data_IF_878063736380
#
_entry.id   IF_878063736380
#
_cell.length_a   1.000
_cell.length_b   1.000
_cell.length_c   1.000
_cell.angle_alpha   90.00
_cell.angle_beta   90.00
_cell.angle_gamma   90.00
#
_symmetry.space_group_name_H-M   'P 1'
#
loop_
_entity.id
_entity.type
_entity.pdbx_description
1 polymer ?
#
# COMPACT_ATOMS: atom_id res chain seq x y z
N UNK A 1 -9.26 -36.12 -31.68
CA UNK A 1 -8.79 -36.03 -30.30
C UNK A 1 -8.23 -34.69 -30.24
N UNK A 2 -7.37 -34.24 -30.88
CA UNK A 2 -6.66 -32.92 -30.80
C UNK A 2 -7.09 -31.72 -30.95
N UNK A 3 -8.02 -31.89 -32.29
CA UNK A 3 -8.55 -30.94 -32.57
C UNK A 3 -9.58 -30.14 -31.38
N UNK A 4 -10.52 -31.15 -30.89
CA UNK A 4 -11.36 -30.63 -29.54
C UNK A 4 -10.70 -29.79 -28.58
N UNK A 5 -9.49 -30.62 -28.25
CA UNK A 5 -8.61 -29.84 -26.85
C UNK A 5 -7.87 -28.97 -27.57
N UNK A 6 -7.71 -28.45 -28.95
CA UNK A 6 -6.99 -26.75 -28.89
C UNK A 6 -7.87 -25.61 -29.03
N UNK A 7 -9.21 -26.20 -29.29
CA UNK A 7 -10.48 -24.80 -29.31
C UNK A 7 -10.90 -24.86 -28.10
N UNK A 8 -11.13 -26.21 -27.02
CA UNK A 8 -11.23 -25.53 -25.58
C UNK A 8 -10.20 -24.48 -24.80
N UNK A 9 -8.53 -25.01 -25.27
CA UNK A 9 -8.16 -24.43 -24.53
C UNK A 9 -7.86 -22.76 -24.97
N UNK A 10 -7.95 -22.70 -26.74
CA UNK A 10 -8.06 -20.88 -27.24
C UNK A 10 -9.41 -20.38 -26.46
N UNK A 11 -10.08 -21.01 -26.23
CA UNK A 11 -11.42 -20.61 -25.75
C UNK A 11 -11.30 -19.62 -24.31
N UNK A 12 -10.77 -20.53 -23.45
CA UNK A 12 -10.29 -20.39 -22.34
C UNK A 12 -8.87 -19.24 -22.07
N UNK A 13 -8.20 -19.16 -23.09
CA UNK A 13 -6.86 -18.10 -23.60
C UNK A 13 -7.57 -17.22 -23.38
N UNK A 14 -8.44 -16.38 -24.24
CA UNK A 14 -8.69 -15.93 -24.89
C UNK A 14 -9.90 -14.62 -24.09
N UNK A 15 -10.72 -15.44 -23.28
CA UNK A 15 -11.46 -15.38 -21.91
C UNK A 15 -10.24 -14.86 -20.61
N UNK A 16 -9.23 -15.60 -20.57
CA UNK A 16 -8.92 -15.40 -20.05
C UNK A 16 -7.69 -13.97 -19.52
N UNK A 17 -7.14 -13.90 -21.45
CA UNK A 17 -6.18 -12.49 -21.51
C UNK A 17 -6.82 -11.23 -21.33
N UNK A 18 -8.39 -11.52 -21.63
CA UNK A 18 -9.35 -10.21 -21.80
C UNK A 18 -9.27 -9.78 -20.06
N UNK A 19 -10.26 -10.76 -19.45
CA UNK A 19 -10.06 -10.63 -17.92
C UNK A 19 -9.01 -9.86 -17.44
N UNK A 20 -7.84 -10.33 -17.40
CA UNK A 20 -6.13 -9.87 -17.61
C UNK A 20 -6.12 -8.77 -17.37
N UNK A 21 -6.40 -8.67 -19.12
CA UNK A 21 -6.22 -7.12 -19.13
C UNK A 21 -7.11 -5.72 -18.61
N UNK A 22 -7.75 -6.18 -18.46
CA UNK A 22 -9.21 -5.53 -17.47
C UNK A 22 -8.88 -5.21 -15.86
N UNK A 23 -8.16 -6.74 -15.71
CA UNK A 23 -7.91 -6.59 -14.53
C UNK A 23 -6.87 -5.56 -14.03
N UNK A 24 -5.66 -5.76 -14.77
CA UNK A 24 -4.38 -4.85 -15.01
C UNK A 24 -4.90 -2.85 -15.05
N UNK A 25 -5.93 -2.58 -15.81
CA UNK A 25 -6.12 -1.33 -16.56
C UNK A 25 -6.96 -0.67 -14.86
N UNK A 26 -7.99 -1.71 -14.77
CA UNK A 26 -8.32 -1.09 -12.97
C UNK A 26 -7.60 -1.39 -11.55
N UNK A 27 -6.49 -2.37 -11.57
CA UNK A 27 -5.73 -2.24 -10.69
C UNK A 27 -5.26 -0.98 -10.74
N UNK A 28 -4.29 -0.46 -12.25
CA UNK A 28 -3.51 0.76 -11.94
C UNK A 28 -4.10 1.65 -11.87
N UNK A 29 -5.51 2.01 -12.47
CA UNK A 29 -6.52 3.14 -12.00
C UNK A 29 -6.50 3.05 -10.62
N UNK A 30 -7.04 2.27 -9.67
CA UNK A 30 -7.05 2.23 -8.35
C UNK A 30 -6.00 2.50 -7.67
N UNK A 31 -4.37 1.90 -8.34
CA UNK A 31 -3.25 2.45 -7.33
C UNK A 31 -3.43 3.92 -7.44
N UNK A 32 -3.20 4.55 -8.75
CA UNK A 32 -3.14 5.88 -9.02
C UNK A 32 -3.75 6.41 -7.75
N UNK A 33 -5.23 5.85 -7.90
CA UNK A 33 -6.29 7.13 -7.26
C UNK A 33 -5.69 7.18 -5.74
N UNK A 34 -5.72 5.87 -5.38
CA UNK A 34 -5.19 5.51 -3.75
C UNK A 34 -4.19 6.40 -3.43
N UNK A 35 -3.24 5.86 -4.52
CA UNK A 35 -1.57 6.75 -3.89
C UNK A 35 -2.07 8.50 -3.76
N UNK A 36 -2.70 8.95 -4.96
CA UNK A 36 -3.07 10.31 -5.00
C UNK A 36 -3.91 10.82 -3.89
N UNK A 37 -4.93 9.61 -3.33
CA UNK A 37 -5.64 10.30 -2.07
C UNK A 37 -4.26 10.72 -0.70
N UNK A 38 -4.08 9.37 -0.75
CA UNK A 38 -2.78 9.64 0.50
C UNK A 38 -1.89 10.20 0.65
N UNK A 39 -1.32 10.68 -0.84
CA UNK A 39 -0.38 11.82 -0.65
C UNK A 39 -1.03 13.14 -0.25
N UNK A 40 -2.42 13.52 -0.86
CA UNK A 40 -3.21 14.70 -0.14
C UNK A 40 -3.11 14.74 1.27
N UNK A 41 -3.71 13.41 1.59
CA UNK A 41 -3.36 13.18 3.20
C UNK A 41 -2.36 13.77 3.90
N UNK A 42 -1.25 13.02 3.32
CA UNK A 42 0.32 13.18 4.10
C UNK A 42 0.47 14.48 3.87
N UNK A 43 0.03 15.16 3.04
CA UNK A 43 0.57 16.78 3.15
C UNK A 43 -0.94 17.47 3.81
N UNK A 44 -1.86 17.18 4.13
CA UNK A 44 -2.73 17.77 5.07
C UNK A 44 -2.39 17.83 6.46
N UNK A 45 -2.02 16.01 6.86
CA UNK A 45 -1.57 16.01 8.18
C UNK A 45 -0.56 16.65 8.50
N UNK A 46 0.64 17.06 7.55
CA UNK A 46 2.30 17.38 7.63
C UNK A 46 1.92 19.26 8.18
N UNK A 47 0.65 19.69 7.32
CA UNK A 47 0.22 21.78 7.30
C UNK A 47 -0.25 21.28 8.75
N UNK A 48 -1.20 20.08 9.26
CA UNK A 48 -2.11 20.22 11.05
C UNK A 48 -0.55 20.36 11.76
N UNK A 49 0.31 19.64 11.75
CA UNK A 49 1.35 19.14 12.80
C UNK A 49 2.32 20.41 12.79
N UNK A 50 2.92 20.78 11.04
CA UNK A 50 3.37 22.18 11.24
C UNK A 50 3.30 23.11 11.94
N UNK A 51 1.61 23.57 11.88
CA UNK A 51 0.77 24.70 12.62
C UNK A 51 1.17 24.45 13.52
N UNK A 52 0.79 23.15 14.92
CA UNK A 52 0.90 23.19 16.24
C UNK A 52 2.66 23.04 16.67
N UNK A 53 3.61 22.51 15.87
CA UNK A 53 4.75 23.18 16.01
C UNK A 53 5.27 24.42 16.00
N UNK A 54 4.32 25.43 15.02
CA UNK A 54 5.42 26.75 14.85
C UNK A 54 4.46 27.62 15.90
N UNK A 55 3.41 27.19 16.51
CA UNK A 55 2.58 27.80 17.74
C UNK A 55 3.44 27.55 18.93
N UNK A 56 3.91 26.39 19.08
CA UNK A 56 4.87 26.24 19.92
C UNK A 56 6.25 27.01 20.08
N UNK A 57 7.33 27.04 18.92
CA UNK A 57 7.84 27.91 18.70
C UNK A 57 7.84 29.31 18.79
N UNK A 58 6.47 29.45 18.62
CA UNK A 58 6.10 31.01 18.40
C UNK A 58 6.11 31.40 20.15
N UNK A 59 5.16 30.58 20.77
CA UNK A 59 5.67 30.38 22.56
C UNK A 59 6.58 30.75 23.02
N UNK A 60 7.77 29.72 22.54
CA UNK A 60 8.68 29.77 22.82
C UNK A 60 10.19 30.62 22.69
N UNK A 61 9.94 31.50 21.23
CA UNK A 61 10.08 32.97 20.94
C UNK A 61 9.71 33.69 21.97
N UNK A 62 8.70 34.43 21.90
CA UNK A 62 7.77 35.01 22.74
C UNK A 62 8.58 35.06 23.98
N UNK A 63 8.58 34.11 24.90
CA UNK A 63 9.03 34.23 26.07
C UNK A 63 10.52 34.35 26.54
N UNK A 64 11.42 34.21 25.63
CA UNK A 64 12.93 34.61 25.38
C UNK A 64 13.14 35.98 24.50
N UNK A 65 12.19 36.99 24.40
CA UNK A 65 12.17 38.18 23.46
C UNK A 65 11.92 38.99 24.80
N UNK A 66 12.60 40.19 24.46
CA UNK A 66 12.00 41.34 25.19
C UNK A 66 11.30 41.95 24.20
N UNK A 67 11.06 43.64 25.27
CA UNK A 67 9.48 44.14 24.74
C UNK A 67 10.06 44.99 23.30
N UNK A 68 11.06 44.88 22.84
CA UNK A 68 11.50 44.80 21.35
C UNK A 68 11.75 44.68 20.23
N UNK A 69 10.82 42.81 20.54
CA UNK A 69 11.11 42.09 20.12
C UNK A 69 12.53 41.52 19.43
N UNK A 70 13.79 41.26 20.98
CA UNK A 70 14.40 41.09 20.15
C UNK A 70 15.35 40.09 21.67
N UNK A 71 16.07 38.51 20.77
CA UNK A 71 16.33 38.11 21.82
C UNK A 71 17.86 38.59 22.53
N UNK A 72 17.12 38.16 24.06
CA UNK A 72 18.35 38.54 24.82
C UNK A 72 19.36 37.60 25.28
N UNK A 73 18.99 36.41 25.12
CA UNK A 73 19.94 35.29 25.61
C UNK A 73 19.72 34.21 24.35
N UNK A 74 20.56 34.01 23.48
CA UNK A 74 20.32 32.73 22.75
C UNK A 74 20.45 31.85 23.03
N UNK A 75 21.38 31.79 23.77
CA UNK A 75 22.31 30.04 24.06
C UNK A 75 20.80 29.62 25.25
N UNK A 76 20.31 30.11 25.80
CA UNK A 76 19.01 30.45 27.06
C UNK A 76 17.85 29.53 25.45
N UNK A 77 17.85 30.56 24.61
CA UNK A 77 16.87 30.17 23.68
C UNK A 77 16.88 28.47 23.48
N UNK A 78 18.11 28.07 22.89
CA UNK A 78 18.51 27.05 22.46
C UNK A 78 18.43 25.79 23.23
N UNK A 79 18.41 26.21 24.81
CA UNK A 79 18.28 25.27 25.40
C UNK A 79 16.49 24.81 25.66
N UNK A 80 15.68 25.86 25.79
CA UNK A 80 13.79 25.60 25.92
C UNK A 80 13.90 25.11 24.22
N UNK A 81 14.49 25.17 23.11
CA UNK A 81 14.10 24.71 22.11
C UNK A 81 14.66 23.17 21.92
N UNK A 82 15.75 22.79 22.44
CA UNK A 82 16.48 21.85 23.03
C UNK A 82 14.97 20.77 23.63
N UNK A 83 14.77 20.84 24.60
CA UNK A 83 13.48 20.14 25.86
C UNK A 83 12.67 20.43 24.85
N UNK A 84 12.21 21.61 24.46
CA UNK A 84 10.79 20.94 23.67
C UNK A 84 10.37 20.73 22.16
N UNK A 85 11.38 20.60 21.53
CA UNK A 85 11.56 20.31 20.06
C UNK A 85 12.55 18.78 19.66
N UNK A 86 12.91 18.35 20.66
CA UNK A 86 14.16 17.63 20.06
C UNK A 86 13.56 16.23 19.83
N UNK A 87 12.04 15.83 20.28
CA UNK A 87 11.07 15.15 20.03
C UNK A 87 10.88 14.79 18.58
N UNK A 88 11.10 15.58 17.77
CA UNK A 88 10.90 15.63 16.28
C UNK A 88 11.70 15.26 15.58
N UNK A 89 12.84 15.02 15.62
CA UNK A 89 13.71 14.10 14.97
C UNK A 89 13.10 12.55 14.82
N UNK A 90 12.76 12.28 16.55
CA UNK A 90 12.06 10.62 16.66
C UNK A 90 11.17 10.81 16.09
N UNK A 91 10.13 11.49 15.46
CA UNK A 91 9.01 11.75 14.82
C UNK A 91 9.36 11.28 13.02
N UNK A 92 10.95 11.06 12.16
CA UNK A 92 11.02 11.46 11.33
C UNK A 92 10.80 12.94 10.80
N UNK A 93 10.63 13.61 11.34
CA UNK A 93 10.40 15.17 11.11
C UNK A 93 12.01 16.31 11.56
N UNK A 94 12.21 16.84 10.45
CA UNK A 94 13.46 17.89 11.02
C UNK A 94 13.06 19.28 10.70
N UNK A 95 13.24 20.05 11.66
CA UNK A 95 12.99 21.37 11.57
C UNK A 95 14.40 22.37 12.14
N UNK A 96 14.40 23.46 11.27
CA UNK A 96 15.03 24.45 11.35
C UNK A 96 14.96 25.98 12.01
N UNK A 97 15.40 27.06 12.37
CA UNK A 97 14.43 28.05 12.78
C UNK A 97 15.30 29.25 12.65
N UNK A 98 14.94 29.98 11.52
CA UNK A 98 15.71 31.30 11.49
C UNK A 98 15.29 32.75 11.49
N UNK A 99 16.20 33.90 11.79
CA UNK A 99 15.54 34.97 11.94
C UNK A 99 15.41 35.25 10.62
N UNK A 100 14.05 36.43 10.66
CA UNK A 100 13.86 37.31 9.74
C UNK A 100 14.78 37.30 8.11
N UNK A 101 15.75 37.91 8.75
CA UNK A 101 17.22 37.66 7.95
C UNK A 101 17.73 36.38 7.07
N UNK A 102 16.86 35.48 7.88
CA UNK A 102 17.53 33.88 7.17
C UNK A 102 18.92 33.37 7.97
N UNK A 103 19.08 33.96 9.08
CA UNK A 103 20.45 33.37 10.08
C UNK A 103 19.82 32.29 10.80
N UNK A 104 20.63 31.08 10.60
CA UNK A 104 20.02 30.05 11.53
C UNK A 104 20.26 30.21 13.50
N UNK A 105 19.19 29.87 13.85
CA UNK A 105 19.08 30.21 15.46
C UNK A 105 19.43 28.32 15.87
N UNK A 106 18.16 27.29 15.38
CA UNK A 106 18.30 26.24 15.48
C UNK A 106 18.03 25.20 14.91
N UNK A 107 18.18 24.10 15.19
CA UNK A 107 18.34 22.92 14.20
C UNK A 107 17.91 21.83 15.03
N UNK A 108 17.13 20.72 14.60
CA UNK A 108 17.13 19.72 14.56
C UNK A 108 18.80 18.92 14.19
N UNK A 109 19.16 18.10 14.80
CA UNK A 109 20.27 17.39 15.03
C UNK A 109 20.29 15.25 15.61
N UNK A 110 21.04 15.06 15.07
CA UNK A 110 21.41 13.41 15.64
C UNK A 110 22.08 13.47 16.99
N UNK A 111 22.01 14.55 17.79
CA UNK A 111 23.24 14.49 18.71
C UNK A 111 21.75 14.32 19.86
N UNK A 112 22.76 13.57 20.89
CA UNK A 112 21.79 13.07 21.92
C UNK A 112 21.31 13.99 22.95
N UNK A 113 19.95 14.08 23.41
CA UNK A 113 19.51 14.71 24.31
C UNK A 113 20.14 14.45 25.73
N UNK A 114 20.42 15.46 26.32
CA UNK A 114 20.74 15.12 27.62
C UNK A 114 19.78 16.42 28.39
N UNK A 115 19.94 15.76 29.97
CA UNK A 115 19.14 16.55 30.70
C UNK A 115 20.42 16.49 31.86
N UNK A 116 20.69 17.32 32.98
CA UNK A 116 21.62 17.90 33.97
C UNK A 116 20.61 18.25 35.14
N UNK A 117 20.91 17.94 36.61
CA UNK A 117 20.36 18.67 37.36
C UNK A 117 21.25 20.43 37.32
N UNK A 118 21.16 21.02 37.07
CA UNK A 118 21.68 22.93 36.65
C UNK A 118 21.50 23.66 38.46
N UNK A 119 19.85 23.67 38.58
CA UNK A 119 20.34 24.33 40.32
C UNK A 119 19.27 23.19 40.98
N UNK A 120 19.73 23.50 42.45
CA UNK A 120 18.13 22.91 43.40
C UNK A 120 17.99 24.31 44.27
N UNK A 121 16.75 24.60 44.35
CA UNK A 121 16.60 25.71 45.01
C UNK A 121 15.72 25.33 46.34
N UNK A 122 16.00 24.97 47.27
CA UNK A 122 14.77 23.94 48.41
C UNK A 122 14.68 22.83 48.31
N UNK A 123 13.24 22.65 47.69
CA UNK A 123 12.76 21.35 47.20
C UNK A 123 12.09 21.57 45.74
N UNK A 124 12.88 22.24 45.37
CA UNK A 124 12.79 22.52 43.28
C UNK A 124 14.20 22.40 43.28
N UNK A 125 13.88 21.34 41.33
CA UNK A 125 15.12 20.91 40.89
C UNK A 125 14.83 21.43 39.45
N UNK A 126 16.06 22.18 38.88
CA UNK A 126 16.07 22.98 38.27
C UNK A 126 16.33 21.90 36.94
N UNK A 127 16.18 21.54 35.82
CA UNK A 127 16.86 20.65 35.02
C UNK A 127 17.39 21.58 33.61
N UNK A 128 18.67 21.33 33.19
CA UNK A 128 18.80 21.95 32.62
C UNK A 128 18.98 20.89 31.24
N UNK A 129 19.05 21.49 29.99
CA UNK A 129 18.87 20.55 28.55
C UNK A 129 20.19 21.26 27.82
N UNK A 130 20.78 20.17 26.89
CA UNK A 130 21.58 20.36 26.20
C UNK A 130 22.12 18.94 25.09
N UNK A 131 23.11 18.93 23.81
CA UNK A 131 23.13 18.49 22.83
C UNK A 131 24.58 17.62 22.98
N UNK A 132 24.62 16.34 23.12
CA UNK A 132 26.03 15.53 23.12
C UNK A 132 26.14 14.87 21.91
N UNK A 133 27.45 15.67 21.06
CA UNK A 133 27.39 14.96 19.96
C UNK A 133 28.51 13.94 20.08
N UNK A 134 28.39 12.67 20.35
CA UNK A 134 29.12 11.07 20.50
C UNK A 134 30.47 10.91 19.58
N UNK A 135 30.40 11.74 18.20
CA UNK A 135 31.56 11.56 17.53
C UNK A 135 32.43 12.33 17.84
N UNK A 136 32.25 13.45 18.61
CA UNK A 136 33.47 14.15 19.21
C UNK A 136 34.02 13.46 20.16
N UNK A 137 33.91 12.38 21.24
CA UNK A 137 33.79 11.79 22.04
C UNK A 137 34.45 10.08 22.16
N UNK A 138 33.67 9.76 21.47
CA UNK A 138 33.84 7.91 21.72
C UNK A 138 33.82 7.52 19.92
N UNK A 139 34.26 6.07 20.10
CA UNK A 139 34.38 5.92 18.36
C UNK A 139 33.40 4.88 18.11
N UNK A 140 33.41 4.73 16.97
CA UNK A 140 32.03 3.88 16.23
C UNK A 140 31.65 2.13 16.99
N UNK A 141 32.29 1.84 17.44
CA UNK A 141 32.30 0.98 18.37
C UNK A 141 31.63 0.85 19.31
N UNK A 142 31.88 1.84 20.01
CA UNK A 142 31.53 2.89 21.54
C UNK A 142 30.02 3.13 21.17
N UNK A 143 30.11 4.21 20.08
CA UNK A 143 29.13 4.64 20.19
C UNK A 143 27.48 3.96 19.37
N UNK A 144 28.17 2.79 18.73
CA UNK A 144 26.97 1.44 18.56
C UNK A 144 26.85 0.64 19.85
N UNK A 145 27.29 0.87 20.74
CA UNK A 145 27.17 -0.31 22.02
C UNK A 145 26.40 0.74 22.48
N UNK A 146 26.21 1.59 22.79
CA UNK A 146 25.70 2.91 24.02
C UNK A 146 24.31 2.95 22.90
N UNK A 147 24.13 3.21 21.83
CA UNK A 147 23.11 3.06 21.14
C UNK A 147 22.02 1.95 21.23
N UNK A 148 22.76 0.78 21.32
CA UNK A 148 22.07 -0.75 21.63
C UNK A 148 21.79 -0.65 22.93
N UNK A 149 22.44 0.18 23.34
CA UNK A 149 22.00 0.30 24.96
C UNK A 149 20.69 1.45 25.56
N UNK A 150 20.75 2.34 25.05
CA UNK A 150 19.82 3.30 24.79
C UNK A 150 18.69 3.06 24.07
N UNK A 151 18.43 2.27 23.30
CA UNK A 151 17.15 1.77 22.40
C UNK A 151 17.03 -0.06 23.07
N UNK A 152 17.51 -0.09 23.42
CA UNK A 152 17.16 -1.64 24.03
C UNK A 152 16.06 -1.68 24.89
N UNK A 153 14.69 -2.66 23.96
CA UNK A 153 13.43 -3.05 24.27
C UNK A 153 13.03 -4.16 25.08
N UNK A 154 13.76 -4.89 26.23
CA UNK A 154 13.69 -6.26 26.63
C UNK A 154 12.53 -6.25 26.90
N UNK A 155 11.15 -7.57 26.80
CA UNK A 155 10.06 -7.66 26.67
C UNK A 155 10.48 -8.39 28.53
N UNK A 156 10.05 -7.73 29.49
CA UNK A 156 9.80 -7.92 30.77
C UNK A 156 8.66 -9.09 31.16
N UNK A 157 8.72 -10.37 31.50
CA UNK A 157 7.32 -10.57 31.72
C UNK A 157 7.14 -11.10 33.13
N UNK A 158 7.95 -11.31 34.20
CA UNK A 158 8.15 -11.29 35.47
C UNK A 158 8.98 -10.22 36.31
N UNK A 159 9.10 -10.43 37.68
CA UNK A 159 9.84 -9.52 38.62
C UNK A 159 11.11 -10.28 38.25
N UNK A 160 12.06 -9.03 38.54
CA UNK A 160 13.32 -9.43 37.91
C UNK A 160 13.86 -9.99 36.45
N UNK A 161 13.41 -9.76 35.57
CA UNK A 161 13.28 -9.40 34.50
C UNK A 161 14.21 -8.38 33.80
N UNK A 162 14.91 -7.91 32.89
CA UNK A 162 15.55 -6.73 32.26
C UNK A 162 14.42 -6.06 31.63
N UNK A 163 14.09 -4.66 31.90
CA UNK A 163 13.58 -3.72 31.24
C UNK A 163 14.12 -2.70 30.50
N UNK A 164 15.19 -2.78 30.30
CA UNK A 164 16.00 -1.94 29.83
C UNK A 164 17.67 -1.27 30.21
N UNK A 165 18.00 -0.64 30.16
CA UNK A 165 19.01 0.49 30.83
C UNK A 165 18.82 2.06 30.98
N UNK A 166 19.61 1.97 31.50
CA UNK A 166 19.60 3.89 32.06
C UNK A 166 20.84 4.10 31.47
N UNK A 167 21.25 4.88 31.07
CA UNK A 167 22.88 6.07 30.75
C UNK A 167 22.59 6.71 30.92
N UNK A 168 23.64 6.85 32.25
CA UNK A 168 23.97 8.00 32.88
C UNK A 168 25.07 9.28 32.43
N UNK A 169 25.04 10.41 32.60
CA UNK A 169 26.05 10.94 32.37
C UNK A 169 26.79 11.18 34.25
N UNK A 170 28.18 11.08 34.24
CA UNK A 170 28.79 11.06 35.60
C UNK A 170 30.13 12.20 34.94
N UNK A 171 29.67 13.78 35.95
CA UNK A 171 30.46 14.82 35.03
C UNK A 171 30.18 14.99 33.71
N UNK A 172 30.23 16.54 33.78
CA UNK A 172 29.12 17.19 32.94
C UNK A 172 29.63 18.51 32.57
N UNK A 173 30.79 18.95 31.62
CA UNK A 173 31.04 20.42 31.32
C UNK A 173 29.76 21.07 30.44
N UNK A 174 29.00 22.06 30.22
CA UNK A 174 28.37 22.57 29.61
C UNK A 174 29.46 23.84 28.52
N UNK A 175 29.26 23.79 27.69
CA UNK A 175 29.86 25.13 26.41
C UNK A 175 28.64 25.39 25.67
N UNK A 176 27.53 26.22 26.27
CA UNK A 176 26.23 27.02 25.83
C UNK A 176 25.13 25.59 25.77
N UNK A 177 25.05 25.29 24.92
CA UNK A 177 23.88 24.37 24.65
C UNK A 177 24.51 22.82 24.29
N UNK A 178 25.81 22.96 23.78
CA UNK A 178 26.74 21.42 24.03
C UNK A 178 27.03 20.97 25.57
N UNK A 179 26.80 19.65 25.68
CA UNK A 179 27.50 18.80 26.71
C UNK A 179 28.12 17.84 26.44
N UNK A 180 29.56 18.29 27.36
CA UNK A 180 30.87 17.29 27.06
C UNK A 180 30.87 16.49 28.60
N UNK A 181 30.65 14.79 28.26
CA UNK A 181 30.47 13.89 29.36
C UNK A 181 32.40 13.90 30.30
N UNK A 182 32.24 13.87 31.38
CA UNK A 182 33.54 12.90 31.68
C UNK A 182 33.44 11.87 31.76
N UNK A 183 31.92 11.17 31.73
CA UNK A 183 32.04 9.20 31.37
C UNK A 183 30.26 9.19 31.43
N UNK A 184 29.96 8.12 30.60
CA UNK A 184 28.98 7.72 30.45
C UNK A 184 28.71 6.04 31.51
N UNK A 185 27.72 6.03 32.09
CA UNK A 185 27.61 4.77 33.00
C UNK A 185 26.39 4.58 32.13
N UNK A 186 26.15 2.92 32.14
CA UNK A 186 24.98 1.88 31.71
C UNK A 186 24.73 1.41 32.35
N UNK A 187 23.29 1.43 33.37
CA UNK A 187 22.81 1.03 34.53
C UNK A 187 21.82 -0.09 33.75
N UNK A 188 21.90 -1.10 34.09
CA UNK A 188 20.74 -2.35 33.76
C UNK A 188 19.62 -1.45 34.50
N UNK A 189 18.78 -2.33 34.27
CA UNK A 189 17.27 -1.50 34.85
C UNK A 189 16.33 -3.18 34.81
N UNK A 190 15.99 -3.66 36.40
CA UNK A 190 14.87 -4.65 36.27
C UNK A 190 13.53 -4.56 36.73
N UNK A 191 12.98 -5.38 36.08
CA UNK A 191 11.17 -5.02 36.92
C UNK A 191 11.01 -5.27 38.17
N UNK A 192 10.49 -4.39 38.73
CA UNK A 192 10.19 -4.93 40.35
C UNK A 192 8.89 -5.19 40.80
N UNK A 193 7.71 -4.54 40.18
CA UNK A 193 6.57 -4.67 40.01
C UNK A 193 5.55 -4.55 38.56
N UNK A 194 4.65 -5.23 38.11
CA UNK A 194 4.03 -5.04 37.20
C UNK A 194 2.02 -4.90 37.56
N UNK A 195 1.40 -4.38 36.85
CA UNK A 195 -0.16 -3.70 36.52
C UNK A 195 -0.76 -5.33 36.62
N UNK A 196 -1.99 -5.61 36.46
CA UNK A 196 -2.53 -6.58 36.28
C UNK A 196 -2.97 -6.65 34.86
N UNK A 197 -2.71 -5.70 33.66
CA UNK A 197 -2.94 -5.76 32.31
C UNK A 197 -1.11 -6.75 32.05
N UNK A 198 -0.42 -6.72 32.64
CA UNK A 198 1.07 -7.22 32.74
C UNK A 198 2.51 -6.18 32.28
N UNK A 199 1.83 -4.93 32.10
CA UNK A 199 2.83 -4.21 32.35
C UNK A 199 3.88 -3.83 32.97
N UNK A 200 5.08 -2.98 33.18
CA UNK A 200 5.76 -2.60 34.23
C UNK A 200 5.52 -1.68 34.84
N UNK A 201 5.06 -1.43 36.08
CA UNK A 201 4.79 -0.18 36.99
C UNK A 201 5.79 0.24 37.18
N UNK A 202 7.34 -0.68 38.00
CA UNK A 202 8.10 -0.06 38.99
C UNK A 202 9.54 -1.17 38.27
N UNK A 203 10.26 -0.37 38.23
CA UNK A 203 11.68 -1.10 37.71
C UNK A 203 13.08 -0.25 38.82
N UNK A 204 14.26 -1.01 39.01
CA UNK A 204 15.42 -0.29 39.40
C UNK A 204 16.39 -1.06 38.85
N UNK A 205 17.84 -0.43 39.34
CA UNK A 205 18.79 -0.81 39.01
C UNK A 205 19.97 -0.15 39.69
N UNK A 206 21.26 -0.76 40.15
CA UNK A 206 22.25 -0.30 41.30
C UNK A 206 23.10 -0.18 39.89
N UNK A 207 23.94 1.18 41.07
CA UNK A 207 24.83 1.84 40.30
C UNK A 207 26.50 0.83 41.28
N UNK A 208 27.12 -0.37 40.40
CA UNK A 208 28.11 -1.19 40.67
C UNK A 208 29.07 -0.66 39.75
N UNK A 209 30.34 -1.20 40.56
CA UNK A 209 31.79 -1.09 40.28
C UNK A 209 31.40 -1.86 38.58
N UNK A 210 31.00 -3.25 38.83
CA UNK A 210 30.82 -3.84 37.31
C UNK A 210 30.19 -3.10 36.12
N UNK A 211 29.51 -1.92 36.17
CA UNK A 211 28.75 -0.78 35.21
C UNK A 211 30.03 -1.18 34.41
N UNK A 212 29.27 -0.58 32.80
CA UNK A 212 29.70 -0.72 32.04
C UNK A 212 29.88 1.05 31.92
N UNK A 213 31.29 1.84 31.54
CA UNK A 213 31.58 2.81 31.73
C UNK A 213 32.46 3.16 30.50
N UNK A 214 32.00 4.02 29.96
CA UNK A 214 32.52 5.29 28.80
C UNK A 214 33.01 5.95 28.73
N UNK A 215 34.45 6.89 29.13
CA UNK A 215 35.08 8.02 29.31
C UNK A 215 35.47 8.84 28.09
N UNK A 216 35.02 9.95 27.98
CA UNK A 216 35.49 11.29 26.96
C UNK A 216 36.95 11.50 26.89
N UNK A 217 37.86 11.19 27.99
CA UNK A 217 38.94 11.74 27.86
C UNK A 217 39.21 13.49 28.25
N UNK A 218 38.04 13.94 28.12
CA UNK A 218 38.19 15.46 28.12
C UNK A 218 38.90 16.01 29.13
N UNK A 219 40.05 16.80 29.09
CA UNK A 219 40.39 17.44 30.05
C UNK A 219 39.63 18.96 30.07
N UNK A 220 39.40 19.65 31.22
CA UNK A 220 39.06 21.08 30.83
C UNK A 220 39.97 21.83 31.25
N UNK A 221 40.35 22.49 30.13
CA UNK A 221 40.72 23.64 30.06
C UNK A 221 40.42 25.34 29.41
N UNK A 222 38.94 25.41 29.67
CA UNK A 222 38.25 26.06 29.52
C UNK A 222 37.03 26.66 30.41
N UNK A 223 37.49 26.39 31.86
CA UNK A 223 36.48 26.77 32.67
C UNK A 223 35.11 26.82 32.55
N UNK A 224 34.60 25.87 31.88
CA UNK A 224 33.84 25.60 31.83
C UNK A 224 32.61 25.40 32.47
N UNK A 225 31.16 25.64 32.99
CA UNK A 225 30.25 25.08 33.66
C UNK A 225 30.34 23.63 34.38
N UNK A 226 30.38 23.08 35.25
CA UNK A 226 30.54 21.71 35.89
C UNK A 226 29.23 21.58 36.88
N UNK A 227 28.20 20.41 36.30
CA UNK A 227 27.57 19.29 36.65
C UNK A 227 27.58 18.28 37.31
N UNK A 228 27.43 17.37 38.47
CA UNK A 228 27.51 16.22 38.91
C UNK A 228 27.21 15.20 38.18
N UNK A 229 25.67 15.14 37.52
CA UNK A 229 24.97 14.43 37.12
C UNK A 229 23.90 14.64 36.69
N UNK A 230 23.95 13.71 35.52
CA UNK A 230 22.66 13.91 34.20
C UNK A 230 22.24 12.89 33.51
N UNK A 231 21.47 12.48 32.31
CA UNK A 231 21.09 11.69 32.05
C UNK A 231 20.81 11.89 31.06
N UNK A 232 21.17 10.84 29.67
CA UNK A 232 20.64 10.54 28.59
C UNK A 232 19.19 10.10 27.88
N UNK A 233 18.55 11.14 26.92
CA UNK A 233 17.45 10.56 26.92
C UNK A 233 17.33 9.86 25.69
N UNK A 234 16.90 8.54 26.13
CA UNK A 234 16.57 7.35 24.74
C UNK A 234 15.70 8.13 24.20
N UNK A 235 15.24 8.66 23.03
CA UNK A 235 13.68 9.24 22.62
C UNK A 235 13.75 7.99 21.42
N UNK A 236 14.52 7.81 20.57
CA UNK A 236 13.89 6.70 19.31
C UNK A 236 15.53 6.05 18.14
N UNK A 237 14.70 4.95 17.96
CA UNK A 237 16.30 4.01 17.82
C UNK A 237 15.95 4.31 16.30
N UNK A 238 17.70 4.60 15.92
CA UNK A 238 17.75 4.96 14.38
C UNK A 238 16.90 3.83 13.44
N UNK A 239 16.96 2.38 13.58
CA UNK A 239 16.63 2.03 12.84
C UNK A 239 14.28 1.81 11.97
N UNK A 240 14.18 2.62 12.87
CA UNK A 240 12.62 2.85 12.41
C UNK A 240 13.27 4.42 12.53
N UNK A 241 13.96 5.22 12.05
CA UNK A 241 14.46 6.80 11.74
C UNK A 241 14.51 6.50 10.27
N UNK A 242 13.71 7.31 9.25
CA UNK A 242 13.73 7.76 7.69
C UNK A 242 15.08 7.40 7.25
N UNK A 243 15.15 7.13 6.15
CA UNK A 243 16.57 6.12 5.36
C UNK A 243 17.25 7.82 5.12
N UNK A 244 17.21 8.45 4.89
CA UNK A 244 17.42 10.21 4.23
C UNK A 244 17.50 11.27 6.07
N UNK A 245 17.43 10.94 7.18
CA UNK A 245 17.47 11.86 7.97
C UNK A 245 18.16 13.15 7.81
N UNK A 246 19.26 12.50 7.34
CA UNK A 246 20.52 13.68 6.63
C UNK A 246 19.80 14.37 5.57
N UNK A 247 19.55 13.92 4.66
CA UNK A 247 19.34 14.97 3.64
C UNK A 247 18.03 16.05 4.12
N UNK A 248 17.16 15.29 4.92
CA UNK A 248 15.67 16.11 4.93
C UNK A 248 16.43 17.08 6.22
N UNK A 249 17.34 17.35 7.09
CA UNK A 249 18.36 18.20 7.55
C UNK A 249 18.43 19.23 7.05
N UNK A 250 19.78 18.92 5.95
CA UNK A 250 20.11 19.57 5.21
C UNK A 250 19.39 20.36 4.74
N UNK A 251 17.98 19.93 4.03
CA UNK A 251 17.13 20.62 3.03
C UNK A 251 16.44 21.50 3.89
N UNK A 252 15.83 21.31 5.72
CA UNK A 252 15.91 22.09 6.14
C UNK A 252 16.44 23.28 6.69
N UNK A 253 18.42 23.07 6.78
CA UNK A 253 18.97 24.52 7.28
C UNK A 253 19.51 25.38 5.87
N UNK A 254 18.76 24.60 4.79
CA UNK A 254 19.28 25.18 3.43
C UNK A 254 18.55 27.12 3.21
N UNK A 255 19.52 27.98 3.57
CA UNK A 255 18.48 29.08 3.60
C UNK A 255 18.26 29.98 1.95
N UNK A 256 18.51 29.17 0.80
CA UNK A 256 17.95 29.43 -0.58
C UNK A 256 16.73 28.42 -0.83
N UNK A 257 16.92 27.33 0.05
CA UNK A 257 15.22 26.71 -0.65
C UNK A 257 14.21 27.60 0.30
N UNK A 258 14.75 27.41 1.46
CA UNK A 258 13.51 28.75 2.56
C UNK A 258 13.35 30.01 1.82
N UNK A 259 14.12 30.92 1.17
CA UNK A 259 13.80 32.24 0.57
C UNK A 259 13.06 31.60 -0.61
N UNK A 260 12.93 30.65 -1.58
CA UNK A 260 11.92 30.17 -2.60
C UNK A 260 10.69 29.94 -1.84
N UNK A 261 10.52 29.24 -0.59
CA UNK A 261 9.56 28.49 -0.40
C UNK A 261 8.76 29.62 0.53
N UNK A 262 9.06 30.61 1.31
CA UNK A 262 8.43 31.85 1.49
C UNK A 262 8.28 33.00 0.38
N UNK A 263 8.59 32.55 -1.08
CA UNK A 263 7.82 33.28 -2.33
C UNK A 263 6.23 32.80 -2.10
N UNK A 264 5.91 31.51 -1.76
CA UNK A 264 4.94 30.58 -2.18
C UNK A 264 4.71 30.34 -0.83
N UNK A 265 4.15 30.82 0.08
CA UNK A 265 3.74 30.31 1.70
C UNK A 265 2.57 29.46 1.56
N UNK A 266 1.86 29.57 0.72
CA UNK A 266 0.79 28.87 0.73
C UNK A 266 1.02 27.52 0.01
N UNK A 267 1.97 27.20 -1.00
CA UNK A 267 2.26 26.17 -1.07
C UNK A 267 3.11 24.89 -0.32
N UNK A 268 2.73 23.83 -0.65
CA UNK A 268 3.51 22.67 0.24
C UNK A 268 4.86 22.13 -0.59
N UNK A 269 6.11 22.04 -0.84
CA UNK A 269 6.86 21.37 -1.37
C UNK A 269 7.02 19.92 -1.61
N UNK A 270 6.78 19.22 -2.31
CA UNK A 270 6.47 18.48 -2.62
C UNK A 270 7.19 17.20 -3.39
N UNK A 271 8.26 16.80 -3.11
CA UNK A 271 9.49 15.85 -4.36
C UNK A 271 9.64 14.51 -4.18
N UNK A 272 9.62 13.63 -4.95
CA UNK A 272 9.16 12.36 -5.23
C UNK A 272 10.92 11.92 -5.00
N UNK A 273 11.21 11.20 -4.14
CA UNK A 273 12.57 10.48 -3.94
C UNK A 273 12.78 9.27 -3.99
N UNK A 274 12.09 7.86 -3.90
CA UNK A 274 12.52 6.90 -3.89
C UNK A 274 10.95 5.98 -3.92
N UNK A 275 10.55 5.47 -4.98
CA UNK A 275 9.13 4.27 -5.16
C UNK A 275 8.18 5.39 -4.63
N UNK A 276 7.11 5.17 -3.88
CA UNK A 276 6.60 5.74 -3.43
C UNK A 276 6.47 6.50 -2.03
N UNK A 277 7.72 6.88 -1.81
CA UNK A 277 8.13 8.16 -0.91
C UNK A 277 8.27 9.53 -1.64
N UNK A 278 8.55 10.26 -0.76
CA UNK A 278 7.62 11.50 -0.72
C UNK A 278 8.67 12.45 0.10
N UNK A 279 9.46 13.23 -0.09
CA UNK A 279 9.68 14.53 0.73
C UNK A 279 8.94 15.36 0.84
N UNK A 280 8.15 16.24 1.90
CA UNK A 280 7.91 17.36 1.93
C UNK A 280 8.48 18.40 3.08
N UNK A 281 8.45 19.62 2.46
CA UNK A 281 8.99 20.98 3.01
C UNK A 281 8.19 21.86 2.86
N UNK A 282 7.76 22.74 4.18
CA UNK A 282 7.25 23.69 4.49
C UNK A 282 7.91 24.57 5.40
N UNK A 283 7.29 26.09 4.90
CA UNK A 283 8.13 27.57 5.48
C UNK A 283 6.72 27.94 6.15
N UNK A 284 7.39 28.22 8.01
CA UNK A 284 6.20 28.97 8.42
C UNK A 284 6.56 30.04 9.41
N UNK A 285 5.61 31.63 8.93
CA UNK A 285 5.99 32.32 9.49
C UNK A 285 5.63 32.57 10.83
N UNK A 286 6.98 33.26 12.04
CA UNK A 286 5.83 33.32 13.13
C UNK A 286 4.78 34.13 13.61
N UNK A 287 4.17 33.42 14.45
CA UNK A 287 2.86 33.71 14.73
C UNK A 287 1.55 33.86 13.03
N UNK A 288 2.22 32.82 12.32
CA UNK A 288 1.88 32.60 11.07
C UNK A 288 1.00 33.78 10.32
N UNK A 289 2.17 34.72 10.27
CA UNK A 289 2.00 36.52 9.91
C UNK A 289 3.42 36.86 9.01
N UNK A 290 2.79 36.70 7.76
CA UNK A 290 3.49 37.58 7.02
C UNK A 290 2.82 39.20 6.40
N UNK A 291 4.15 40.09 6.45
CA UNK A 291 4.29 41.40 6.26
C UNK A 291 4.96 40.94 4.61
N UNK A 292 3.89 42.39 4.07
CA UNK A 292 4.32 42.41 2.59
C UNK A 292 4.12 43.78 1.67
N UNK A 293 5.47 44.45 1.94
CA UNK A 293 5.65 45.69 1.46
C UNK A 293 5.70 45.79 -0.19
N UNK A 294 5.16 46.64 -0.48
CA UNK A 294 4.90 46.51 -2.35
C UNK A 294 6.61 46.59 -2.82
N UNK A 295 6.42 45.72 -3.32
CA UNK A 295 7.85 44.87 -4.49
C UNK A 295 9.04 44.50 -3.36
N UNK A 296 9.00 43.99 -2.17
CA UNK A 296 9.87 43.97 -1.36
C UNK A 296 9.67 42.17 -1.18
N UNK A 297 10.43 41.22 -0.55
CA UNK A 297 10.14 39.92 -0.13
C UNK A 297 9.20 39.85 0.82
N UNK A 298 8.33 38.41 1.07
CA UNK A 298 7.46 38.24 1.99
C UNK A 298 8.14 38.56 3.61
N UNK A 299 8.18 39.21 4.66
CA UNK A 299 8.76 39.22 5.91
C UNK A 299 8.11 38.74 6.90
N UNK A 300 8.47 37.94 7.81
CA UNK A 300 8.58 37.51 9.42
C UNK A 300 9.83 37.69 10.04
N UNK A 301 9.26 37.88 11.55
CA UNK A 301 10.66 37.91 12.05
C UNK A 301 11.75 36.96 12.39
N UNK A 302 10.69 35.27 12.12
CA UNK A 302 11.32 34.31 12.72
C UNK A 302 10.64 33.53 11.16
N UNK A 303 11.41 32.42 10.63
CA UNK A 303 11.08 30.93 10.23
C UNK A 303 11.43 30.17 10.79
N UNK A 304 9.93 29.17 10.38
CA UNK A 304 10.21 27.87 10.77
C UNK A 304 10.47 27.02 9.53
N UNK A 305 11.81 26.36 9.70
CA UNK A 305 11.45 25.40 8.25
C UNK A 305 11.06 24.44 8.42
N UNK A 306 10.45 23.21 7.99
CA UNK A 306 9.96 21.54 8.80
C UNK A 306 9.52 21.13 7.34
N UNK A 307 10.82 19.80 7.17
CA UNK A 307 10.73 18.77 6.43
C UNK A 307 10.19 17.42 6.86
N UNK A 308 9.64 16.44 6.43
CA UNK A 308 9.33 14.97 6.23
C UNK A 308 9.55 14.35 5.23
N UNK A 309 9.75 13.10 5.70
CA UNK A 309 9.58 12.20 4.53
C UNK A 309 8.48 10.93 4.75
N UNK A 310 7.83 10.58 3.68
CA UNK A 310 6.37 9.93 3.56
C UNK A 310 6.17 8.78 2.78
N UNK A 311 6.67 7.55 3.58
CA UNK A 311 6.36 6.32 2.67
C UNK A 311 4.89 6.23 2.38
N UNK A 312 4.31 6.71 0.91
CA UNK A 312 2.88 6.01 0.82
C UNK A 312 2.89 4.67 0.71
N UNK A 313 3.89 3.72 0.62
CA UNK A 313 3.62 2.24 0.79
C UNK A 313 3.36 1.56 1.89
N UNK A 314 3.54 2.15 3.10
CA UNK A 314 3.36 1.31 4.47
C UNK A 314 1.93 2.31 4.80
N UNK A 315 1.79 3.42 3.76
CA UNK A 315 0.11 3.60 4.26
C UNK A 315 -0.84 2.94 3.63
N UNK A 316 -0.20 2.75 2.35
CA UNK A 316 -1.74 1.78 1.37
C UNK A 316 -0.95 0.74 1.13
N UNK A 317 -0.08 0.15 1.41
CA UNK A 317 0.50 -1.63 0.41
C UNK A 317 -0.78 -2.47 0.94
N UNK A 318 -0.92 -2.65 2.15
CA UNK A 318 -1.90 -3.15 2.82
C UNK A 318 -2.98 -3.56 2.45
N UNK A 319 -3.56 -2.57 1.98
CA UNK A 319 -4.94 -2.05 1.15
C UNK A 319 -4.60 -2.46 -0.50
N UNK A 320 -3.82 -2.15 -0.88
CA UNK A 320 -3.82 -2.65 -2.24
C UNK A 320 -3.27 -3.84 -2.67
N UNK A 321 -2.83 -4.44 -1.73
CA UNK A 321 -2.40 -6.12 -1.40
C UNK A 321 -3.76 -6.83 -1.54
N UNK A 322 -4.55 -6.23 -0.81
CA UNK A 322 -5.85 -7.02 -0.45
C UNK A 322 -6.87 -6.79 -1.49
N UNK A 323 -7.11 -5.46 -2.04
CA UNK A 323 -7.71 -4.99 -3.24
C UNK A 323 -7.14 -5.52 -4.37
N UNK A 324 -6.19 -6.08 -4.45
CA UNK A 324 -5.56 -6.69 -5.89
C UNK A 324 -6.16 -7.98 -5.58
N UNK A 325 -5.49 -8.51 -5.00
CA UNK A 325 -5.92 -10.46 -4.63
C UNK A 325 -7.44 -10.56 -4.58
N UNK A 326 -8.06 -9.95 -3.84
CA UNK A 326 -10.00 -10.23 -4.00
C UNK A 326 -10.56 -10.09 -5.48
N UNK A 327 -9.60 -8.92 -6.35
CA UNK A 327 -10.61 -8.66 -7.37
C UNK A 327 -9.38 -9.63 -8.32
N UNK A 328 -8.18 -10.22 -8.30
CA UNK A 328 -8.07 -11.00 -8.90
C UNK A 328 -8.57 -12.45 -8.53
N UNK A 329 -8.61 -13.27 -7.70
CA UNK A 329 -9.39 -14.07 -7.09
C UNK A 329 -11.02 -14.28 -7.81
N UNK A 330 -11.43 -13.09 -7.99
CA UNK A 330 -13.12 -12.67 -8.31
C UNK A 330 -13.20 -12.92 -10.05
N UNK A 331 -12.33 -12.46 -10.55
CA UNK A 331 -11.59 -12.36 -12.34
C UNK A 331 -11.64 -14.08 -12.33
N UNK A 332 -10.53 -14.41 -11.77
CA UNK A 332 -10.52 -16.10 -12.13
C UNK A 332 -11.39 -16.43 -12.03
N UNK A 333 -12.51 -16.28 -10.96
CA UNK A 333 -13.78 -16.98 -11.05
C UNK A 333 -14.75 -16.78 -12.08
N UNK A 334 -15.36 -15.69 -12.23
CA UNK A 334 -15.92 -14.87 -13.37
C UNK A 334 -15.57 -15.68 -14.92
N UNK A 335 -13.66 -15.56 -14.76
CA UNK A 335 -13.45 -15.88 -16.01
C UNK A 335 -14.40 -17.53 -16.52
N UNK A 336 -13.08 -18.24 -15.48
CA UNK A 336 -13.95 -20.05 -14.83
C UNK A 336 -15.52 -20.10 -15.36
N UNK A 337 -16.31 -19.59 -14.93
CA UNK A 337 -17.91 -19.36 -15.50
C UNK A 337 -17.88 -19.46 -16.43
N UNK A 338 -17.75 -18.03 -17.12
CA UNK A 338 -17.93 -17.81 -18.51
C UNK A 338 -17.23 -18.75 -19.54
N UNK A 339 -15.90 -19.09 -19.25
CA UNK A 339 -15.49 -20.25 -20.42
C UNK A 339 -16.18 -21.69 -20.09
N UNK A 340 -16.42 -21.84 -19.16
CA UNK A 340 -17.66 -23.25 -19.19
C UNK A 340 -18.73 -23.10 -19.60
N UNK A 341 -19.25 -22.22 -19.33
CA UNK A 341 -20.51 -21.51 -20.23
C UNK A 341 -20.50 -21.85 -21.91
N UNK A 342 -19.30 -20.93 -22.24
CA UNK A 342 -18.97 -20.56 -23.36
C UNK A 342 -18.67 -21.82 -24.53
N UNK A 343 -17.95 -22.92 -23.56
CA UNK A 343 -17.77 -24.03 -23.67
C UNK A 343 -18.60 -25.21 -24.13
N UNK A 344 -19.61 -25.28 -23.49
CA UNK A 344 -21.02 -25.57 -23.25
C UNK A 344 -21.89 -25.28 -24.10
N UNK A 345 -22.11 -24.31 -24.15
CA UNK A 345 -22.58 -23.76 -25.82
C UNK A 345 -22.21 -24.19 -26.85
N UNK A 346 -20.66 -24.04 -26.90
CA UNK A 346 -20.13 -24.61 -28.16
C UNK A 346 -20.25 -25.93 -28.35
N UNK A 347 -20.09 -26.85 -27.27
CA UNK A 347 -20.56 -28.55 -27.50
C UNK A 347 -21.64 -28.31 -27.97
N UNK A 348 -23.19 -27.64 -27.12
CA UNK A 348 -24.44 -28.22 -28.00
C UNK A 348 -24.50 -27.10 -29.61
N UNK A 349 -23.79 -26.57 -30.02
CA UNK A 349 -24.25 -26.21 -31.32
C UNK A 349 -23.48 -27.23 -32.31
N UNK A 350 -22.18 -27.77 -31.62
CA UNK A 350 -21.33 -28.73 -32.30
C UNK A 350 -22.40 -30.04 -32.36
N UNK A 351 -22.86 -30.67 -31.25
CA UNK A 351 -23.86 -31.63 -31.69
C UNK A 351 -25.09 -31.91 -32.58
N UNK A 352 -25.89 -30.44 -32.33
CA UNK A 352 -26.94 -30.23 -32.89
C UNK A 352 -26.30 -30.31 -34.51
N UNK A 353 -25.52 -29.72 -35.11
CA UNK A 353 -24.67 -29.80 -36.08
C UNK A 353 -24.49 -30.92 -36.60
N UNK A 354 -23.63 -31.86 -35.85
CA UNK A 354 -23.45 -33.46 -36.04
C UNK A 354 -25.17 -34.47 -36.53
N UNK A 355 -25.79 -33.92 -35.34
CA UNK A 355 -27.14 -34.74 -35.75
C UNK A 355 -27.77 -34.20 -36.76
N UNK A 356 -27.90 -32.77 -37.51
CA UNK A 356 -28.00 -32.27 -38.78
C UNK A 356 -27.66 -33.07 -39.89
N UNK A 357 -25.85 -33.49 -40.20
CA UNK A 357 -25.24 -33.76 -40.88
C UNK A 357 -25.71 -35.50 -40.99
N UNK A 358 -25.60 -36.15 -39.89
CA UNK A 358 -25.93 -37.75 -40.13
C UNK A 358 -28.20 -37.70 -40.28
N UNK A 359 -28.65 -36.95 -40.14
CA UNK A 359 -30.12 -36.86 -40.63
C UNK A 359 -29.99 -36.77 -42.33
N UNK A 360 -29.17 -35.75 -42.65
CA UNK A 360 -28.95 -35.21 -43.99
C UNK A 360 -28.45 -36.61 -44.76
N UNK A 361 -27.46 -37.05 -44.12
CA UNK A 361 -26.80 -38.31 -45.10
C UNK A 361 -27.23 -39.15 -45.18
N UNK A 362 -28.07 -39.72 -44.27
CA UNK A 362 -29.33 -41.03 -44.24
C UNK A 362 -30.11 -40.71 -44.78
N UNK A 363 -31.09 -39.62 -45.15
CA UNK A 363 -32.19 -39.47 -45.95
C UNK A 363 -31.40 -39.41 -47.39
N UNK A 364 -29.92 -38.50 -47.73
CA UNK A 364 -29.44 -38.99 -48.87
C UNK A 364 -29.33 -40.30 -49.22
N UNK A 365 -29.03 -41.68 -48.73
CA UNK A 365 -28.64 -42.57 -48.51
C UNK A 365 -29.89 -43.31 -49.09
N UNK A 366 -31.31 -43.02 -48.21
CA UNK A 366 -32.38 -43.77 -48.74
C UNK A 366 -33.41 -42.93 -49.87
N UNK A 367 -33.00 -42.07 -50.22
CA UNK A 367 -33.57 -41.13 -51.47
C UNK A 367 -32.75 -42.29 -52.45
N UNK A 368 -31.54 -42.42 -52.27
CA UNK A 368 -30.48 -42.91 -53.64
C UNK A 368 -30.73 -44.44 -54.75
N UNK A 369 -31.23 -44.93 -53.00
CA UNK A 369 -31.30 -46.46 -53.35
C UNK A 369 -32.76 -46.62 -54.68
N UNK A 370 -34.16 -45.90 -53.85
CA UNK A 370 -35.55 -45.85 -54.61
C UNK A 370 -35.02 -44.95 -56.34
N UNK A 371 -34.27 -44.22 -56.25
CA UNK A 371 -33.64 -43.43 -57.35
C UNK A 371 -32.80 -44.64 -58.16
N UNK A 372 -32.13 -44.86 -57.76
CA UNK A 372 -31.27 -45.88 -58.44
C UNK A 372 -32.20 -46.62 -59.18
N UNK A 373 -33.37 -47.38 -58.62
CA UNK A 373 -33.79 -48.59 -59.13
C UNK A 373 -35.27 -48.07 -60.11
N UNK A 374 -35.54 -46.50 -59.93
CA UNK A 374 -36.28 -45.77 -60.95
C UNK A 374 -35.58 -46.02 -62.06
N UNK A 375 -34.11 -45.66 -62.21
CA UNK A 375 -32.99 -45.41 -63.42
C UNK A 375 -33.40 -46.50 -64.24
N UNK A 376 -32.90 -47.88 -63.59
CA UNK A 376 -32.74 -49.12 -63.65
C UNK A 376 -34.04 -49.22 -64.69
N UNK A 377 -35.33 -49.41 -64.04
CA UNK A 377 -36.42 -49.63 -64.61
C UNK A 377 -36.82 -48.58 -66.12
N UNK A 378 -36.40 -47.43 -66.11
CA UNK A 378 -36.75 -46.12 -66.63
C UNK A 378 -35.47 -46.38 -67.86
N UNK A 379 -34.69 -46.93 -67.62
CA UNK A 379 -33.38 -47.92 -68.69
C UNK A 379 -34.33 -49.39 -69.46
N UNK A 380 -34.21 -49.96 -68.58
CA UNK A 380 -35.13 -50.75 -69.01
C UNK A 380 -36.12 -50.91 -70.47
N UNK A 381 -37.32 -49.77 -69.88
CA UNK A 381 -38.38 -49.50 -70.54
C UNK A 381 -37.52 -48.82 -72.52
N UNK A 382 -36.96 -48.20 -72.01
CA UNK A 382 -36.08 -46.86 -73.57
C UNK A 382 -35.28 -47.43 -74.37
N UNK A 383 -34.82 -49.30 -73.64
CA UNK A 383 -34.03 -49.76 -74.17
C UNK A 383 -34.71 -51.08 -75.08
N UNK A 384 -36.11 -51.93 -74.84
CA UNK A 384 -36.92 -52.29 -75.03
C UNK A 384 -36.58 -54.01 -74.62
N UNK A 385 -36.13 -54.18 -73.41
CA UNK A 385 -34.94 -55.10 -72.78
C UNK A 385 -36.39 -56.78 -72.94
N UNK A 386 -37.55 -56.16 -72.48
CA UNK A 386 -38.60 -57.04 -72.32
C UNK A 386 -39.70 -56.22 -72.51
N UNK A 387 -40.48 -56.38 -73.44
CA UNK A 387 -41.26 -55.39 -74.40
C UNK A 387 -43.06 -56.46 -73.12
N UNK A 388 -43.32 -57.33 -72.75
CA UNK A 388 -44.02 -58.36 -71.57
C UNK A 388 -43.93 -57.88 -70.19
N UNK A 389 -42.93 -57.13 -69.92
CA UNK A 389 -42.57 -56.68 -68.68
C UNK A 389 -42.95 -55.21 -68.01
N UNK A 390 -43.20 -54.42 -69.50
CA UNK A 390 -43.30 -52.66 -69.29
C UNK A 390 -44.37 -52.88 -68.31
N UNK A 391 -45.66 -53.13 -68.30
CA UNK A 391 -46.50 -52.57 -67.04
C UNK A 391 -45.63 -52.77 -65.54
N UNK A 392 -45.03 -54.05 -65.58
CA UNK A 392 -44.32 -54.58 -64.41
C UNK A 392 -43.26 -52.71 -64.02
N UNK A 393 -42.23 -52.65 -64.99
CA UNK A 393 -41.39 -51.77 -64.65
C UNK A 393 -42.22 -50.34 -64.44
N UNK A 394 -43.09 -50.05 -65.33
CA UNK A 394 -43.88 -49.04 -64.83
C UNK A 394 -44.55 -48.81 -63.36
N UNK A 395 -45.74 -50.00 -62.91
CA UNK A 395 -45.48 -49.78 -61.65
C UNK A 395 -44.39 -49.94 -60.31
N UNK A 396 -43.30 -50.55 -60.87
CA UNK A 396 -42.15 -50.25 -59.49
C UNK A 396 -41.64 -49.12 -59.88
N UNK A 397 -41.69 -48.19 -61.07
CA UNK A 397 -41.11 -46.94 -60.96
C UNK A 397 -42.45 -45.95 -60.34
N UNK A 398 -43.39 -46.06 -60.53
CA UNK A 398 -44.56 -45.52 -59.47
C UNK A 398 -44.40 -45.66 -57.92
N UNK A 399 -44.52 -47.44 -58.17
CA UNK A 399 -44.39 -47.37 -56.42
C UNK A 399 -42.65 -46.88 -55.52
N UNK A 400 -41.51 -46.85 -56.18
CA UNK A 400 -40.49 -46.34 -55.88
C UNK A 400 -41.06 -44.47 -55.57
N UNK A 401 -41.18 -43.73 -57.08
CA UNK A 401 -41.46 -42.51 -56.82
C UNK A 401 -42.63 -41.83 -55.17
N UNK A 402 -43.71 -42.86 -54.99
CA UNK A 402 -44.64 -42.90 -53.84
C UNK A 402 -43.62 -43.14 -52.60
N UNK A 403 -42.72 -43.98 -52.51
CA UNK A 403 -41.54 -44.51 -51.24
C UNK A 403 -40.76 -43.25 -51.45
N UNK A 404 -39.88 -42.18 -52.08
CA UNK A 404 -39.33 -41.30 -51.92
C UNK A 404 -40.64 -40.15 -51.71
N UNK A 405 -41.99 -40.42 -52.06
CA UNK A 405 -42.51 -38.50 -51.88
C UNK A 405 -42.92 -38.77 -50.48
N UNK A 406 -43.25 -40.14 -49.50
CA UNK A 406 -43.18 -40.21 -48.23
C UNK A 406 -41.96 -40.01 -46.90
N UNK A 407 -40.75 -40.31 -47.91
CA UNK A 407 -39.91 -39.91 -46.83
C UNK A 407 -39.36 -38.49 -47.17
N UNK A 408 -39.83 -38.15 -48.00
CA UNK A 408 -39.43 -36.37 -47.72
C UNK A 408 -41.12 -35.82 -47.01
N UNK A 409 -42.16 -36.42 -47.38
CA UNK A 409 -43.45 -36.23 -46.36
C UNK A 409 -42.73 -36.08 -44.43
N UNK A 410 -42.07 -37.26 -44.68
CA UNK A 410 -41.81 -37.59 -43.15
C UNK A 410 -41.28 -36.64 -42.84
N UNK A 411 -39.81 -36.49 -43.56
CA UNK A 411 -38.95 -35.47 -43.06
C UNK A 411 -39.33 -33.75 -42.86
N UNK A 412 -40.34 -33.51 -43.81
CA UNK A 412 -40.92 -32.13 -43.61
C UNK A 412 -41.32 -32.03 -42.09
N UNK A 413 -42.40 -33.23 -42.03
CA UNK A 413 -43.01 -33.34 -40.55
C UNK A 413 -42.67 -33.64 -39.70
N UNK A 414 -41.29 -33.99 -39.43
CA UNK A 414 -39.95 -33.83 -38.76
C UNK A 414 -39.43 -32.85 -37.70
N UNK A 415 -39.42 -32.20 -39.39
CA UNK A 415 -38.27 -30.74 -39.56
C UNK A 415 -39.94 -29.54 -38.47
N UNK A 416 -41.04 -29.69 -39.10
CA UNK A 416 -42.37 -29.08 -38.25
C UNK A 416 -41.83 -29.11 -36.78
N UNK A 417 -42.41 -30.54 -36.42
CA UNK A 417 -42.44 -31.15 -34.89
C UNK A 417 -41.10 -29.84 -34.34
N UNK A 418 -39.95 -30.08 -34.92
CA UNK A 418 -38.55 -29.67 -34.08
C UNK A 418 -38.82 -27.84 -34.12
N UNK A 419 -39.80 -27.42 -35.19
CA UNK A 419 -40.07 -26.19 -35.11
C UNK A 419 -41.00 -25.42 -34.77
N UNK A 420 -42.14 -26.01 -34.05
CA UNK A 420 -43.20 -25.31 -33.10
C UNK A 420 -43.35 -26.04 -32.20
N UNK A 421 -43.85 -25.42 -30.71
CA UNK A 421 -44.12 -25.55 -29.72
C UNK A 421 -45.97 -25.89 -29.72
N UNK A 422 -45.87 -26.98 -29.91
CA UNK A 422 -47.32 -28.11 -30.40
C UNK A 422 -48.07 -28.07 -28.79
N UNK A 423 -49.11 -27.20 -28.53
CA UNK A 423 -50.20 -27.04 -27.67
C UNK A 423 -50.84 -28.47 -27.55
N UNK A 424 -50.50 -29.26 -26.66
CA UNK A 424 -50.63 -31.00 -26.15
C UNK A 424 -52.40 -30.45 -25.55
N UNK A 425 -52.87 -30.59 -26.04
CA UNK A 425 -54.19 -30.78 -25.88
C UNK A 425 -54.45 -31.92 -24.82
N UNK A 426 -54.71 -32.11 -23.83
CA UNK A 426 -54.76 -33.52 -22.89
C UNK A 426 -56.57 -33.66 -23.08
N UNK A 427 -56.84 -34.74 -23.16
CA UNK A 427 -58.69 -34.80 -22.90
C UNK A 427 -58.52 -36.85 -22.35
N UNK A 428 -59.36 -36.22 -21.64
CA UNK A 428 -59.65 -38.18 -21.46
C UNK A 428 -60.36 -39.35 -22.11
N UNK A 429 -59.72 -40.11 -22.52
CA UNK A 429 -60.06 -40.72 -23.50
C UNK A 429 -59.42 -42.51 -22.86
N UNK A 430 -61.09 -43.17 -23.15
CA UNK A 430 -61.07 -44.83 -22.83
C UNK A 430 -60.15 -45.31 -23.70
N UNK A 431 -58.79 -46.25 -23.19
CA UNK A 431 -58.17 -46.84 -24.03
C UNK A 431 -58.56 -48.00 -24.61
N UNK A 432 -59.86 -48.44 -24.51
CA UNK A 432 -60.82 -49.51 -24.75
C UNK A 432 -61.35 -49.81 -25.83
N UNK A 433 -62.24 -48.10 -26.54
CA UNK A 433 -62.59 -47.72 -27.45
C UNK A 433 -61.60 -47.17 -28.73
N UNK A 434 -60.18 -46.71 -28.10
CA UNK A 434 -59.06 -46.32 -29.10
C UNK A 434 -58.68 -47.59 -29.43
N UNK A 435 -58.44 -48.80 -28.71
CA UNK A 435 -57.52 -50.38 -29.30
C UNK A 435 -58.90 -50.56 -30.22
N UNK A 436 -60.14 -50.61 -30.47
CA UNK A 436 -61.04 -51.21 -30.85
C UNK A 436 -61.00 -50.63 -32.34
N UNK A 437 -60.88 -49.28 -32.68
CA UNK A 437 -60.57 -48.49 -33.57
C UNK A 437 -59.40 -48.86 -34.41
N UNK A 438 -58.08 -49.59 -33.70
CA UNK A 438 -56.91 -49.64 -34.48
C UNK A 438 -56.89 -51.23 -35.01
N UNK A 439 -57.35 -51.93 -34.64
CA UNK A 439 -57.69 -53.39 -34.96
C UNK A 439 -59.36 -53.61 -36.16
#
# INVERSE_FOLDING_TARGET
>A
MMVKKSVKRTIYTRIFSAFLLTYLVLMAGFTFFLVDREKKLAGMELRTFAGHVNNNVTEILQEQMNDQNQIEDIVKLRKELIRHLSYLTYSGTELAIFTGDYELIFNTNDYWVCSYLERKEGNRNYTGYGYLNPWEWFDEQEIKELEDYLYAEPKAEKVGDLVGYTVHLEGIWVDNDMIIPDKIRVVPMYASRFDEDGNVTSFGGTHDDDNVIYTSGYQDNRDLPYFEHGGISGGYRPDHAPQNLEELREMVIDKERLKTAVQDIISLSEERTKFLSYQYYLAMPYKNAVYMTNGEEPYSEFWTAIAREVNLWDRCGSTLVYVWSSCLLMFIIIALILARQTHQTYKRREKIEKQRREVTNALAHDLKTPLSIISGYAQNLMENVHTEKREHYAVNIQTNVGRMDKIITDMLELSRLESEIFPIQFEELSLGEVCAQII
#
